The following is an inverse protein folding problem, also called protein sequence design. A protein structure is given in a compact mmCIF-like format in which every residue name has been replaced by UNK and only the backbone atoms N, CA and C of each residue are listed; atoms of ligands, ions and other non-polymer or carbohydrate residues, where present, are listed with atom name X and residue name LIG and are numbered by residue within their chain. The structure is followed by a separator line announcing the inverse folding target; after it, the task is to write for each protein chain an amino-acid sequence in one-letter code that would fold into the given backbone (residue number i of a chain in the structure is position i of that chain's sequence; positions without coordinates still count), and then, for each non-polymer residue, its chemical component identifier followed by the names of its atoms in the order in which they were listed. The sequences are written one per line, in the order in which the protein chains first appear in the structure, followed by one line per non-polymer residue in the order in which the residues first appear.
data_IF_147904943974
#
_entry.id   IF_147904943974
#
_cell.length_a   1.000
_cell.length_b   1.000
_cell.length_c   1.000
_cell.angle_alpha   90.00
_cell.angle_beta   90.00
_cell.angle_gamma   90.00
#
_symmetry.space_group_name_H-M   'P 1'
#
loop_
_entity.id
_entity.type
_entity.pdbx_description
1 polymer ?
#
# COMPACT_ATOMS: atom_id res chain seq x y z
N UNK A 1 -8.19 -17.63 7.02
CA UNK A 1 -8.18 -16.33 6.60
C UNK A 1 -7.61 -15.74 7.69
N UNK A 2 -6.63 -14.99 6.66
CA UNK A 2 -5.62 -14.55 7.38
C UNK A 2 -5.41 -13.13 7.96
N UNK A 3 -6.62 -12.57 8.01
CA UNK A 3 -7.34 -11.36 9.07
C UNK A 3 -7.33 -12.09 10.46
N UNK A 4 -7.29 -12.91 10.88
CA UNK A 4 -7.49 -14.20 11.79
C UNK A 4 -6.51 -14.22 12.74
N UNK A 5 -5.18 -14.14 11.72
CA UNK A 5 -4.03 -14.06 12.05
C UNK A 5 -3.59 -12.83 12.72
N UNK A 6 -4.14 -11.39 12.62
CA UNK A 6 -3.62 -10.25 12.83
C UNK A 6 -3.70 -10.12 14.21
N UNK A 7 -3.03 -10.27 15.21
CA UNK A 7 -2.51 -9.61 16.98
C UNK A 7 -1.83 -8.58 17.20
N UNK A 8 -2.03 -8.12 18.33
CA UNK A 8 -1.05 -7.18 18.86
C UNK A 8 0.32 -7.62 18.76
N UNK A 9 1.87 -7.18 18.46
CA UNK A 9 2.82 -7.73 18.44
C UNK A 9 4.11 -6.49 18.86
N UNK A 10 4.58 -6.89 19.93
CA UNK A 10 5.52 -6.59 20.22
C UNK A 10 7.60 -5.53 19.60
N UNK A 11 7.84 -5.09 19.78
CA UNK A 11 8.51 -4.80 19.04
C UNK A 11 9.99 -5.48 18.44
N UNK A 12 9.93 -6.61 18.54
CA UNK A 12 10.28 -7.69 17.75
C UNK A 12 9.45 -8.70 17.07
N UNK A 13 7.93 -8.13 16.64
CA UNK A 13 7.58 -9.24 15.90
C UNK A 13 6.79 -10.16 16.30
N UNK A 14 6.87 -10.24 18.10
CA UNK A 14 5.80 -11.65 18.39
C UNK A 14 4.91 -11.24 19.00
N UNK A 15 3.50 -12.17 19.71
CA UNK A 15 2.48 -11.84 20.04
C UNK A 15 2.33 -11.02 21.17
N UNK A 16 2.30 -10.18 21.39
CA UNK A 16 1.87 -9.36 22.75
C UNK A 16 0.91 -8.67 23.30
N UNK A 17 -0.47 -8.92 24.14
CA UNK A 17 -1.33 -8.16 24.07
C UNK A 17 -1.11 -6.84 24.55
N UNK A 18 0.23 -6.44 24.96
CA UNK A 18 0.57 -5.01 25.37
C UNK A 18 1.49 -4.27 24.17
N UNK A 19 0.95 -5.13 23.21
CA UNK A 19 2.24 -4.44 21.68
C UNK A 19 1.08 -3.69 20.76
N UNK A 20 1.66 -4.02 19.47
CA UNK A 20 0.49 -2.81 18.71
C UNK A 20 0.25 -3.59 17.45
N UNK A 21 -1.21 -3.09 16.91
CA UNK A 21 -1.23 -3.55 15.49
C UNK A 21 -0.76 -1.99 14.66
N UNK A 22 -0.16 -2.79 13.38
CA UNK A 22 0.17 -1.17 12.50
C UNK A 22 -0.12 -1.40 11.16
N UNK A 23 -1.17 -0.49 11.04
CA UNK A 23 -1.79 -0.18 9.57
C UNK A 23 -0.75 0.89 9.18
N UNK A 24 -0.17 0.73 8.01
CA UNK A 24 0.61 1.63 7.04
C UNK A 24 0.17 1.83 5.89
N UNK A 25 0.27 3.11 5.63
CA UNK A 25 -0.20 3.53 4.43
C UNK A 25 1.41 3.66 3.38
N UNK A 26 1.08 2.69 1.82
CA UNK A 26 2.41 2.56 0.97
C UNK A 26 1.30 3.80 -0.29
N UNK A 27 2.59 4.52 -0.89
CA UNK A 27 2.32 5.16 -2.05
C UNK A 27 2.42 6.55 -2.10
N UNK A 28 1.70 7.32 -2.98
CA UNK A 28 2.00 8.97 -3.51
C UNK A 28 1.72 9.95 -3.15
N UNK A 29 1.61 11.06 -3.41
CA UNK A 29 0.67 12.35 -2.93
C UNK A 29 -0.91 12.06 -2.41
N UNK A 30 -1.46 11.29 -3.22
CA UNK A 30 -2.86 11.11 -3.45
C UNK A 30 -3.24 10.45 -2.41
N UNK A 31 -2.26 9.33 -1.98
CA UNK A 31 -2.09 8.44 -0.79
C UNK A 31 -2.13 8.71 0.18
N UNK A 32 -0.95 9.83 0.44
CA UNK A 32 -0.75 10.78 1.73
C UNK A 32 -2.30 11.74 2.04
N UNK A 33 -2.72 12.66 1.01
CA UNK A 33 -3.61 13.32 1.17
C UNK A 33 -4.91 12.40 1.50
N UNK A 34 -5.13 11.34 1.20
CA UNK A 34 -6.77 10.58 1.54
C UNK A 34 -6.56 9.62 2.52
N UNK A 35 -4.86 9.77 3.28
CA UNK A 35 -5.26 8.50 4.26
C UNK A 35 -4.46 9.39 5.42
N UNK A 36 -4.01 10.40 5.14
CA UNK A 36 -3.28 11.06 6.95
C UNK A 36 -4.14 12.84 6.52
N UNK A 37 -3.09 13.34 5.34
CA UNK A 37 -2.99 14.78 5.26
C UNK A 37 -2.28 15.40 3.89
N UNK A 38 -2.58 16.94 3.81
CA UNK A 38 -1.96 17.12 2.47
C UNK A 38 -0.20 16.97 2.17
N UNK A 39 -0.18 17.08 3.89
CA UNK A 39 1.21 17.34 4.55
C UNK A 39 1.83 16.08 5.48
N UNK A 40 2.02 15.06 5.15
CA UNK A 40 2.31 13.67 6.42
C UNK A 40 3.19 14.23 7.22
N UNK A 41 3.55 15.50 7.63
CA UNK A 41 4.42 16.19 8.67
C UNK A 41 3.50 16.56 9.91
N UNK A 42 2.09 16.79 9.80
CA UNK A 42 1.08 17.32 10.48
C UNK A 42 0.42 16.34 10.64
N UNK A 43 -0.58 16.87 12.00
CA UNK A 43 -1.93 16.23 12.56
C UNK A 43 -2.60 15.69 11.32
N UNK A 44 -3.42 14.65 10.90
CA UNK A 44 -4.44 14.21 10.20
C UNK A 44 -5.92 15.14 10.15
N UNK A 45 -5.97 14.88 8.98
CA UNK A 45 -7.24 15.96 9.21
C UNK A 45 -7.96 15.17 9.26
N UNK A 46 -9.06 15.53 9.68
CA UNK A 46 -10.72 15.60 9.78
C UNK A 46 -11.31 14.50 8.69
N UNK A 47 -11.06 14.95 7.66
CA UNK A 47 -11.25 14.52 6.63
C UNK A 47 -10.42 13.49 5.97
N UNK A 48 -9.19 13.10 6.67
CA UNK A 48 -8.78 11.96 5.80
C UNK A 48 -8.97 10.59 6.27
N UNK A 49 -8.58 9.53 5.92
CA UNK A 49 -8.60 7.96 7.09
C UNK A 49 -8.32 8.23 8.18
N UNK A 50 -7.04 8.43 8.43
CA UNK A 50 -6.44 8.65 9.73
C UNK A 50 -7.61 9.74 10.61
N UNK A 51 -7.73 10.49 10.63
CA UNK A 51 -8.62 11.51 11.41
C UNK A 51 -10.01 11.33 11.34
N UNK A 52 -10.69 10.33 10.67
CA UNK A 52 -12.19 9.90 10.62
C UNK A 52 -11.84 8.75 11.79
N UNK A 53 -10.82 7.97 11.56
CA UNK A 53 -10.46 6.84 12.48
C UNK A 53 -9.94 7.50 13.97
N UNK A 54 -9.25 8.44 14.06
CA UNK A 54 -8.92 9.16 15.28
C UNK A 54 -10.06 9.18 16.18
N UNK A 55 -11.52 10.01 15.29
CA UNK A 55 -12.95 10.71 15.99
C UNK A 55 -13.45 9.17 16.02
N UNK A 56 -13.39 8.04 15.28
CA UNK A 56 -14.75 7.22 15.90
C UNK A 56 -14.08 6.28 16.93
N UNK A 57 -15.31 6.33 17.77
CA UNK A 57 -15.16 5.66 19.03
C UNK A 57 -15.11 4.17 18.60
N UNK A 58 -15.79 3.52 17.65
CA UNK A 58 -15.06 2.02 17.67
C UNK A 58 -14.11 1.43 17.50
N UNK A 59 -12.96 2.29 16.97
CA UNK A 59 -11.76 2.13 16.59
C UNK A 59 -10.96 1.97 17.38
N UNK A 60 -10.03 1.00 17.95
CA UNK A 60 -9.24 1.08 18.93
C UNK A 60 -7.78 1.88 19.02
N UNK A 61 -7.87 2.88 19.66
CA UNK A 61 -7.26 3.86 20.32
C UNK A 61 -6.13 3.25 21.11
N UNK A 62 -5.94 2.10 21.39
CA UNK A 62 -4.96 1.65 22.53
C UNK A 62 -3.97 1.08 21.83
N UNK A 63 -4.37 0.15 21.03
CA UNK A 63 -4.04 -0.56 20.69
C UNK A 63 -3.07 -0.42 19.37
N UNK A 64 -4.24 0.19 18.19
CA UNK A 64 -3.98 0.19 16.91
C UNK A 64 -2.80 1.80 16.74
N UNK A 65 -2.01 1.43 15.92
CA UNK A 65 -1.17 2.46 15.56
C UNK A 65 -1.51 2.89 14.02
N UNK A 66 -2.18 3.56 13.25
CA UNK A 66 -2.35 4.13 12.32
C UNK A 66 -1.10 5.04 11.82
N UNK A 67 -0.12 4.22 10.40
CA UNK A 67 0.90 5.12 10.56
C UNK A 67 1.32 5.52 8.74
N UNK A 68 1.40 7.01 8.55
CA UNK A 68 1.44 7.37 6.74
C UNK A 68 2.65 7.40 6.47
N UNK A 69 3.11 5.94 5.90
CA UNK A 69 4.30 5.85 5.31
C UNK A 69 4.53 6.53 3.19
N UNK A 70 2.94 7.00 3.00
CA UNK A 70 3.17 7.19 1.80
C UNK A 70 4.01 8.51 1.67
N UNK A 71 4.14 9.21 0.62
CA UNK A 71 4.91 10.65 0.09
C UNK A 71 4.46 10.94 -1.43
N UNK A 72 4.30 12.23 -1.50
CA UNK A 72 4.29 12.84 -3.25
C UNK A 72 5.24 12.54 -3.35
N UNK A 73 5.24 12.20 -4.84
CA UNK A 73 6.72 12.25 -6.05
C UNK A 73 6.89 10.61 -6.24
N UNK A 74 6.24 10.09 -4.90
CA UNK A 74 6.81 8.23 -4.57
C UNK A 74 5.54 7.59 -5.53
N UNK A 75 5.96 7.65 -6.74
CA UNK A 75 4.80 6.38 -7.65
C UNK A 75 5.30 4.94 -7.79
N UNK A 76 5.02 4.02 -8.51
CA UNK A 76 4.96 2.22 -8.03
C UNK A 76 6.66 2.36 -7.97
N UNK A 77 7.53 3.00 -9.29
CA UNK A 77 8.28 2.32 -10.00
C UNK A 77 9.55 2.60 -8.63
N UNK A 78 9.02 3.60 -7.79
CA UNK A 78 10.34 3.68 -6.72
C UNK A 78 9.86 2.96 -4.99
N UNK A 79 8.88 1.87 -5.57
CA UNK A 79 8.65 1.20 -4.37
C UNK A 79 8.88 -0.76 -4.72
N UNK A 80 9.35 -0.98 -6.15
CA UNK A 80 9.83 -2.20 -6.25
C UNK A 80 10.77 -3.07 -5.88
N UNK A 81 11.74 -2.50 -4.99
CA UNK A 81 12.70 -3.28 -4.25
C UNK A 81 12.70 -3.07 -2.82
N UNK A 82 13.05 -4.11 -2.26
CA UNK A 82 13.22 -3.94 -0.67
C UNK A 82 14.35 -3.26 -0.52
N UNK A 83 15.17 -2.97 -1.38
CA UNK A 83 16.79 -1.93 -1.02
C UNK A 83 16.23 -0.64 -0.91
N UNK A 84 15.05 -0.13 -1.48
CA UNK A 84 14.35 1.39 -2.10
C UNK A 84 14.35 2.19 -1.09
N UNK A 85 15.40 3.45 -0.73
CA UNK A 85 15.06 4.29 0.10
C UNK A 85 13.94 4.59 0.97
N UNK A 86 12.70 4.69 0.25
CA UNK A 86 11.15 4.59 0.52
C UNK A 86 11.05 3.94 1.73
N UNK A 87 11.35 2.49 1.89
CA UNK A 87 10.93 1.70 2.83
C UNK A 87 12.20 2.16 4.20
N UNK A 88 13.38 2.19 3.68
CA UNK A 88 14.21 3.11 4.56
C UNK A 88 13.72 4.23 5.76
N UNK A 89 13.37 5.29 4.83
CA UNK A 89 12.59 6.37 5.43
C UNK A 89 11.14 6.18 6.10
N UNK A 90 10.18 5.06 5.73
CA UNK A 90 9.31 5.05 6.37
C UNK A 90 10.24 4.45 7.35
N UNK A 91 11.10 3.47 7.82
CA UNK A 91 11.39 2.85 9.04
C UNK A 91 11.93 3.69 9.72
N UNK A 92 12.74 4.64 9.41
CA UNK A 92 13.54 5.69 10.29
C UNK A 92 12.78 6.62 10.53
N UNK A 93 12.10 7.27 9.69
CA UNK A 93 11.35 9.09 9.73
C UNK A 93 9.79 8.57 10.09
N UNK A 94 8.83 7.76 10.17
CA UNK A 94 7.55 7.11 10.53
C UNK A 94 7.40 6.21 11.42
N UNK A 95 7.98 5.49 11.49
CA UNK A 95 7.92 3.96 12.67
C UNK A 95 8.83 4.46 13.37
N UNK A 96 9.92 4.44 13.48
CA UNK A 96 10.88 4.71 14.69
C UNK A 96 10.66 5.84 15.41
N UNK A 97 10.12 7.44 15.34
CA UNK A 97 9.90 7.70 16.07
C UNK A 97 8.74 7.61 16.96
N UNK A 98 8.03 6.79 16.89
CA UNK A 98 6.53 5.98 17.16
C UNK A 98 6.83 5.05 18.30
N UNK A 99 8.34 4.71 18.16
CA UNK A 99 9.01 3.79 19.13
C UNK A 99 8.06 2.05 18.30
N UNK A 100 7.79 1.95 16.85
CA UNK A 100 7.55 1.13 16.44
C UNK A 100 8.79 0.29 15.35
N UNK A 101 8.56 -0.71 14.74
CA UNK A 101 9.34 -1.28 13.99
C UNK A 101 8.49 -2.46 12.60
N UNK A 102 9.41 -2.17 11.59
CA UNK A 102 9.01 -3.46 10.23
C UNK A 102 8.22 -4.36 10.52
N UNK A 103 8.67 -5.00 12.17
CA UNK A 103 8.05 -6.26 12.36
C UNK A 103 6.93 -6.15 12.80
N UNK A 104 6.55 -4.63 13.30
CA UNK A 104 5.16 -4.78 13.73
C UNK A 104 3.72 -4.42 12.67
N UNK A 105 4.39 -4.12 11.67
CA UNK A 105 3.60 -4.13 10.11
C UNK A 105 2.82 -5.48 9.89
N UNK A 106 1.99 -5.02 10.07
CA UNK A 106 0.71 -6.40 9.56
C UNK A 106 -0.67 -6.09 8.63
N UNK A 107 -0.79 -4.77 8.57
CA UNK A 107 -1.83 -4.96 7.54
C UNK A 107 -1.15 -3.18 6.65
N UNK A 108 -1.29 -3.39 5.31
CA UNK A 108 -1.09 -1.98 4.74
C UNK A 108 -2.41 -1.30 3.65
N UNK A 109 -2.55 0.01 3.46
CA UNK A 109 -2.72 0.32 2.40
C UNK A 109 -2.08 1.11 1.12
N UNK A 110 -2.38 0.35 -0.21
CA UNK A 110 -1.44 0.44 -1.07
C UNK A 110 -2.23 1.32 -1.96
N UNK A 111 -2.04 2.52 -2.48
CA UNK A 111 -2.55 2.71 -3.45
C UNK A 111 -1.20 3.44 -4.27
N UNK A 112 -1.19 3.08 -5.46
CA UNK A 112 -0.21 3.07 -6.34
C UNK A 112 -0.67 3.78 -7.29
N UNK A 113 0.15 4.68 -8.60
CA UNK A 113 0.06 5.13 -10.09
C UNK A 113 1.20 5.00 -10.81
N UNK A 114 1.51 4.87 -12.04
CA UNK A 114 2.48 5.55 -12.75
C UNK A 114 2.58 6.46 -12.94
N UNK A 115 3.97 7.41 -13.20
CA UNK A 115 3.95 8.68 -13.47
C UNK A 115 4.56 9.26 -14.92
N UNK A 116 3.71 9.77 -15.75
CA UNK A 116 3.16 10.38 -17.13
C UNK A 116 3.26 9.32 -17.45
N UNK A 117 2.11 8.03 -17.91
CA UNK A 117 1.58 7.22 -18.07
C UNK A 117 1.60 7.62 -19.77
N UNK A 118 1.44 7.11 -20.92
CA UNK A 118 1.50 7.29 -22.33
C UNK A 118 1.25 6.20 -23.27
N UNK A 119 0.64 5.26 -23.11
CA UNK A 119 0.15 4.03 -23.45
C UNK A 119 -1.29 3.74 -22.80
N UNK A 120 -2.09 3.68 -23.48
CA UNK A 120 -3.32 3.49 -23.25
C UNK A 120 -4.11 1.92 -23.51
N UNK A 121 -5.05 1.74 -22.75
CA UNK A 121 -5.58 0.24 -23.14
C UNK A 121 -6.51 0.71 -24.09
N UNK A 122 -6.58 -0.37 -25.10
CA UNK A 122 -6.71 -1.33 -24.96
C UNK A 122 -4.91 -2.17 -25.88
N UNK A 123 -4.01 -1.41 -25.46
CA UNK A 123 -3.04 -1.88 -26.13
C UNK A 123 -2.49 -2.84 -25.36
N UNK A 124 -1.55 -3.78 -26.35
CA UNK A 124 -0.96 -4.83 -25.70
C UNK A 124 0.07 -4.44 -24.73
N UNK A 125 0.68 -3.29 -24.84
CA UNK A 125 1.95 -2.19 -23.54
C UNK A 125 1.12 -1.50 -23.25
N UNK A 126 -0.15 -1.45 -22.55
CA UNK A 126 -0.77 0.04 -22.04
C UNK A 126 0.35 -0.01 -20.74
N UNK A 127 0.63 1.17 -20.22
CA UNK A 127 0.52 1.48 -18.88
C UNK A 127 0.22 0.40 -17.90
N UNK A 128 -1.25 0.38 -17.77
CA UNK A 128 -1.74 -1.06 -16.83
C UNK A 128 -1.23 -1.87 -16.66
N UNK A 129 -0.49 -2.35 -17.31
CA UNK A 129 -0.31 -3.78 -17.61
C UNK A 129 1.28 -3.42 -16.64
N UNK A 130 2.06 -2.52 -16.98
CA UNK A 130 3.39 -1.98 -16.00
C UNK A 130 2.94 -1.74 -14.73
N UNK A 131 1.79 -0.86 -14.57
CA UNK A 131 1.55 -0.86 -12.66
C UNK A 131 0.84 -2.04 -12.14
N UNK A 132 0.46 -3.14 -13.23
CA UNK A 132 -0.01 -4.12 -12.84
C UNK A 132 1.14 -5.07 -12.08
N UNK A 133 2.03 -5.13 -12.90
CA UNK A 133 3.60 -5.59 -12.59
C UNK A 133 4.21 -4.93 -11.42
N UNK A 134 3.95 -4.09 -11.50
CA UNK A 134 4.85 -2.78 -10.20
C UNK A 134 4.36 -2.74 -8.73
N UNK A 135 2.87 -3.49 -8.79
CA UNK A 135 2.25 -3.48 -7.65
C UNK A 135 2.22 -5.32 -7.21
N UNK A 136 2.76 -6.28 -8.34
CA UNK A 136 2.48 -7.29 -8.04
C UNK A 136 4.39 -7.48 -7.31
N UNK A 137 5.30 -6.56 -7.77
CA UNK A 137 6.56 -6.26 -7.23
C UNK A 137 6.04 -5.95 -5.82
N UNK A 138 5.76 -4.63 -6.14
CA UNK A 138 5.41 -3.95 -4.68
C UNK A 138 5.08 -5.29 -3.17
N UNK A 139 4.00 -5.57 -3.43
CA UNK A 139 3.20 -6.57 -2.48
C UNK A 139 4.72 -7.41 -1.85
N UNK A 140 5.35 -8.06 -2.97
CA UNK A 140 6.22 -8.72 -2.71
C UNK A 140 7.29 -8.12 -1.73
N UNK A 141 7.94 -7.16 -2.09
CA UNK A 141 8.69 -6.15 -1.43
C UNK A 141 7.94 -5.83 -0.14
N UNK A 142 6.79 -5.42 -0.28
CA UNK A 142 6.29 -5.42 0.99
C UNK A 142 6.34 -6.40 2.34
N UNK A 143 6.29 -7.61 1.63
CA UNK A 143 6.34 -9.10 2.49
C UNK A 143 7.39 -8.95 2.61
N UNK A 144 8.51 -8.35 1.95
CA UNK A 144 10.41 -8.82 2.63
C UNK A 144 10.46 -8.10 3.64
N UNK A 145 9.86 -7.02 3.55
CA UNK A 145 10.32 -5.37 4.59
C UNK A 145 9.14 -5.48 6.08
N UNK A 146 8.07 -6.69 5.76
CA UNK A 146 7.92 -6.21 6.70
C UNK A 146 7.19 -7.98 6.98
N UNK A 147 7.73 -8.79 7.76
CA UNK A 147 7.88 -10.23 7.90
C UNK A 147 6.58 -10.58 8.56
N UNK A 148 5.75 -9.71 9.00
CA UNK A 148 4.38 -9.70 9.57
C UNK A 148 3.35 -9.77 9.06
N UNK A 149 3.69 -9.41 8.16
CA UNK A 149 2.50 -8.69 6.73
C UNK A 149 1.21 -9.63 6.85
N UNK A 150 -0.21 -9.13 6.75
CA UNK A 150 -0.90 -10.54 6.75
C UNK A 150 -1.85 -9.85 5.67
N UNK A 151 -1.97 -8.58 5.68
CA UNK A 151 -3.21 -8.18 4.61
C UNK A 151 -2.47 -6.90 3.61
N UNK A 152 -3.20 -6.88 2.26
CA UNK A 152 -2.60 -5.37 1.66
C UNK A 152 -4.31 -5.20 1.53
N UNK A 153 -4.77 -4.03 1.72
CA UNK A 153 -5.65 -3.17 1.30
C UNK A 153 -5.32 -2.52 -0.25
N UNK A 154 -5.95 -2.65 -1.36
CA UNK A 154 -5.32 -2.25 -2.43
C UNK A 154 -6.77 -1.13 -3.14
N UNK A 155 -5.87 0.16 -3.35
CA UNK A 155 -6.54 1.19 -3.79
C UNK A 155 -6.24 1.40 -5.20
N UNK A 156 -7.39 2.15 -6.42
CA UNK A 156 -6.95 2.66 -7.10
C UNK A 156 -6.84 4.64 -7.13
N UNK A 157 -6.54 4.82 -8.46
CA UNK A 157 -6.38 6.43 -8.74
C UNK A 157 -8.23 6.77 -8.22
N UNK A 158 -8.43 8.04 -8.01
CA UNK A 158 -9.11 8.53 -7.83
C UNK A 158 -9.52 9.02 -9.31
N UNK A 159 -10.71 9.45 -9.87
CA UNK A 159 -11.27 10.29 -10.92
C UNK A 159 -10.16 11.29 -11.55
N UNK A 160 -9.37 11.50 -12.51
CA UNK A 160 -8.75 12.40 -12.83
C UNK A 160 -9.09 13.53 -14.01
N UNK A 161 -10.51 13.52 -14.39
CA UNK A 161 -10.71 14.15 -15.75
C UNK A 161 -11.09 15.40 -15.44
N UNK A 162 -10.30 16.08 -13.96
CA UNK A 162 -10.29 17.93 -13.54
C UNK A 162 -8.56 17.88 -13.90
N UNK A 163 -7.82 17.02 -14.05
CA UNK A 163 -6.39 17.18 -13.79
C UNK A 163 -5.90 18.10 -15.40
N UNK A 164 -5.11 19.01 -14.57
CA UNK A 164 -4.55 19.66 -15.51
C UNK A 164 -2.96 19.42 -15.49
N UNK A 165 -2.45 18.46 -15.34
CA UNK A 165 -0.81 18.08 -15.39
C UNK A 165 -0.73 16.59 -16.13
N UNK A 166 -0.22 16.23 -16.76
CA UNK A 166 0.05 14.81 -17.37
C UNK A 166 0.55 13.93 -16.73
N UNK A 167 0.51 14.29 -15.25
CA UNK A 167 1.41 13.26 -13.79
C UNK A 167 0.76 11.69 -13.95
N UNK A 168 -0.60 12.12 -13.84
CA UNK A 168 -1.57 10.74 -14.29
C UNK A 168 -2.76 11.24 -14.26
N UNK A 169 -3.28 11.69 -16.20
CA UNK A 169 -4.87 12.15 -16.30
C UNK A 169 -5.29 10.64 -16.65
N UNK A 170 -6.49 11.22 -16.78
CA UNK A 170 -7.47 10.01 -17.30
C UNK A 170 -6.90 9.80 -19.49
N UNK A 171 -6.72 8.57 -19.74
CA UNK A 171 -7.68 7.65 -19.01
C UNK A 171 -6.76 6.69 -18.07
N UNK A 172 -5.74 7.01 -18.23
CA UNK A 172 -4.83 6.33 -17.05
C UNK A 172 -5.13 6.04 -15.41
N UNK A 173 -6.01 7.33 -15.17
CA UNK A 173 -6.18 6.98 -13.73
C UNK A 173 -6.80 6.17 -13.03
N UNK A 174 -8.44 6.41 -14.71
CA UNK A 174 -9.66 5.08 -14.47
C UNK A 174 -8.57 3.63 -14.80
N UNK A 175 -8.03 3.61 -15.72
CA UNK A 175 -7.58 2.40 -16.14
C UNK A 175 -6.32 1.79 -14.70
N UNK A 176 -5.90 2.21 -14.33
CA UNK A 176 -5.05 1.89 -12.74
C UNK A 176 -6.17 1.03 -11.63
N UNK A 177 -7.32 1.29 -11.93
CA UNK A 177 -8.82 0.38 -11.52
C UNK A 177 -8.54 -0.85 -11.76
N UNK A 178 -8.31 -0.79 -13.72
CA UNK A 178 -8.01 -2.44 -13.99
C UNK A 178 -6.80 -3.16 -13.22
N UNK A 179 -5.48 -2.65 -13.08
CA UNK A 179 -4.47 -3.08 -12.41
C UNK A 179 -4.51 -3.32 -11.09
N UNK A 180 -5.04 -2.99 -10.44
CA UNK A 180 -5.81 -3.44 -8.96
C UNK A 180 -6.74 -4.33 -9.33
N UNK A 181 -7.64 -4.84 -10.14
CA UNK A 181 -8.52 -5.75 -10.75
C UNK A 181 -7.57 -7.14 -10.57
N UNK A 182 -6.44 -6.81 -11.99
CA UNK A 182 -5.93 -7.62 -12.42
C UNK A 182 -5.19 -8.50 -11.04
N UNK A 183 -4.24 -7.68 -10.25
CA UNK A 183 -3.78 -7.93 -9.58
C UNK A 183 -4.76 -8.86 -8.29
N UNK A 184 -5.36 -8.73 -7.86
CA UNK A 184 -6.41 -9.35 -7.13
C UNK A 184 -6.85 -10.41 -7.58
N UNK A 185 -7.02 -10.39 -8.90
CA UNK A 185 -8.05 -11.98 -9.85
C UNK A 185 -6.79 -12.62 -9.80
N UNK A 186 -5.47 -12.26 -10.09
CA UNK A 186 -4.38 -13.36 -10.37
C UNK A 186 -3.99 -13.87 -8.81
N UNK A 187 -4.08 -13.38 -7.99
CA UNK A 187 -3.90 -14.00 -6.50
C UNK A 187 -4.83 -14.75 -6.66
N UNK A 188 -6.51 -14.50 -7.02
CA UNK A 188 -7.19 -15.77 -6.39
C UNK A 188 -7.05 -16.56 -7.02
N UNK A 189 -6.84 -16.69 -8.25
CA UNK A 189 -6.41 -17.55 -8.95
C UNK A 189 -4.92 -18.53 -9.09
N UNK A 190 -4.45 -18.16 -8.04
CA UNK A 190 -3.04 -18.42 -7.90
C UNK A 190 -3.71 -19.12 -6.80
N UNK A 191 -3.87 -18.79 -5.97
CA UNK A 191 -4.60 -19.45 -4.75
C UNK A 191 -5.53 -20.52 -4.90
N UNK A 192 -6.38 -20.50 -5.80
CA UNK A 192 -7.62 -21.18 -6.10
C UNK A 192 -6.43 -22.61 -6.90
N UNK A 193 -6.32 -22.61 -8.08
CA UNK A 193 -5.51 -23.48 -9.04
C UNK A 193 -3.96 -23.02 -8.84
N UNK A 194 -3.29 -22.31 -8.11
CA UNK A 194 -1.53 -22.89 -8.42
C UNK A 194 -1.23 -22.00 -9.20
N UNK A 195 -1.90 -21.30 -10.26
CA UNK A 195 -1.14 -20.76 -11.88
C UNK A 195 -0.85 -19.31 -11.28
N UNK A 196 0.23 -18.58 -11.33
CA UNK A 196 0.91 -17.65 -11.35
C UNK A 196 0.93 -17.17 -12.49
N UNK A 197 0.41 -15.71 -12.39
CA UNK A 197 0.48 -14.41 -13.63
C UNK A 197 1.51 -14.33 -13.49
N UNK A 198 1.60 -13.93 -15.32
CA UNK A 198 2.81 -13.88 -15.65
C UNK A 198 3.44 -12.37 -15.81
N UNK A 199 2.55 -11.71 -15.43
CA UNK A 199 2.33 -9.91 -15.47
C UNK A 199 2.75 -9.56 -13.93
N UNK A 200 1.88 -9.96 -12.87
CA UNK A 200 1.98 -9.91 -10.94
C UNK A 200 3.09 -10.77 -11.01
N UNK A 201 3.29 -11.83 -11.35
CA UNK A 201 4.40 -13.02 -10.71
C UNK A 201 3.91 -13.21 -9.52
N UNK A 202 4.22 -14.32 -8.35
CA UNK A 202 3.98 -15.12 -7.19
C UNK A 202 3.78 -14.23 -6.60
N UNK A 203 2.09 -14.39 -6.33
CA UNK A 203 1.61 -13.62 -4.92
C UNK A 203 1.06 -14.68 -4.05
N UNK A 204 1.47 -16.15 -3.96
CA UNK A 204 1.19 -16.46 -2.73
C UNK A 204 2.19 -15.90 -1.64
N UNK A 205 1.43 -16.22 -0.44
CA UNK A 205 1.41 -15.57 1.02
C UNK A 205 2.64 -16.29 1.49
N UNK A 206 2.74 -17.36 1.21
CA UNK A 206 3.33 -19.01 1.79
C UNK A 206 4.65 -18.87 1.62
N UNK A 207 5.15 -18.30 0.27
CA UNK A 207 6.38 -18.73 -0.65
C UNK A 207 6.72 -17.30 -1.48
N UNK A 208 6.74 -16.51 -0.65
CA UNK A 208 7.19 -14.90 -0.69
C UNK A 208 8.00 -14.15 0.04
#
# INVERSE_FOLDING_TARGET
MRCAAIQPLDTAGRPNPAGRYVLLSVGMSNTTQEFWAANHRGPATSWSFAGQAAANSIVNHTTLAIVDGAMGGQAANVWVSPSASNYNRVRDEQLAPLGLTEAQVQAIWLKQADIQPTVALPSANADAFILEKALGDIVRTCKTRYPNLQVVFLSSRIYAGYATTLLNPEPYAYESGFSVQRLVQAQINQMAIGQVDPIAGDLNHDSG
#
